data_IF_181725451351
#
_entry.id   IF_181725451351
#
_cell.length_a   1.000
_cell.length_b   1.000
_cell.length_c   1.000
_cell.angle_alpha   90.00
_cell.angle_beta   90.00
_cell.angle_gamma   90.00
#
_symmetry.space_group_name_H-M   'P 1'
#
loop_
_entity.id
_entity.type
_entity.pdbx_description
1 polymer ?
#
# COMPACT_ATOMS: atom_id res chain seq x y z
N UNK A 1 -0.14 4.70 -93.51
CA UNK A 1 -1.35 4.30 -94.90
C UNK A 1 -1.27 2.83 -95.33
N UNK A 2 -2.49 2.73 -95.40
CA UNK A 2 -2.57 0.82 -95.68
C UNK A 2 -2.72 0.02 -94.57
N UNK A 3 -4.53 -0.19 -94.30
CA UNK A 3 -5.25 -0.60 -94.28
C UNK A 3 -4.66 -2.31 -95.43
N UNK A 4 -5.15 -3.18 -94.36
CA UNK A 4 -6.29 -3.86 -94.69
C UNK A 4 -6.15 -4.94 -95.37
N UNK A 5 -5.72 -6.22 -94.89
CA UNK A 5 -7.03 -7.62 -95.15
C UNK A 5 -8.01 -7.37 -96.40
N UNK A 6 -8.35 -8.73 -96.52
CA UNK A 6 -8.33 -10.21 -96.10
C UNK A 6 -8.34 -11.31 -96.62
N UNK A 7 -7.79 -12.51 -96.81
CA UNK A 7 -9.25 -13.73 -96.90
C UNK A 7 -8.46 -15.32 -97.08
N UNK A 8 -9.79 -16.02 -96.42
CA UNK A 8 -9.76 -17.48 -96.59
C UNK A 8 -9.08 -18.65 -95.37
N UNK A 9 -10.70 -18.79 -95.26
CA UNK A 9 -10.66 -20.31 -94.46
C UNK A 9 -10.09 -21.45 -95.13
N UNK A 10 -9.30 -22.35 -94.39
CA UNK A 10 -9.89 -23.65 -94.74
C UNK A 10 -9.38 -24.53 -93.30
N UNK A 11 -10.37 -25.85 -93.73
CA UNK A 11 -9.96 -26.46 -92.03
C UNK A 11 -8.66 -27.55 -92.56
N UNK A 12 -7.72 -27.57 -90.94
CA UNK A 12 -7.25 -28.88 -89.63
C UNK A 12 -6.74 -29.74 -91.09
N UNK A 13 -6.05 -30.73 -90.11
CA UNK A 13 -5.79 -30.97 -88.75
C UNK A 13 -3.97 -30.81 -88.38
N UNK A 14 -2.81 -30.64 -87.42
CA UNK A 14 -2.03 -31.42 -87.43
C UNK A 14 -1.67 -31.42 -85.76
N UNK A 15 -0.90 -32.26 -84.93
CA UNK A 15 -0.54 -32.68 -84.09
C UNK A 15 0.18 -31.72 -83.49
N UNK A 16 0.15 -31.91 -81.94
CA UNK A 16 1.16 -31.40 -80.92
C UNK A 16 1.60 -30.12 -80.91
N UNK A 17 1.67 -29.54 -79.39
CA UNK A 17 1.63 -28.58 -78.74
C UNK A 17 1.06 -28.28 -77.43
N UNK A 18 1.85 -28.91 -76.29
CA UNK A 18 2.37 -27.89 -75.46
C UNK A 18 1.74 -26.72 -75.40
N UNK A 19 0.65 -26.92 -74.68
CA UNK A 19 0.30 -25.19 -74.02
C UNK A 19 -0.53 -25.91 -72.17
N UNK A 20 -0.60 -25.21 -71.48
CA UNK A 20 -0.05 -24.04 -71.24
C UNK A 20 -0.11 -24.33 -69.61
N UNK A 21 0.69 -23.38 -68.60
CA UNK A 21 0.58 -23.07 -67.16
C UNK A 21 -0.57 -22.68 -66.44
N UNK A 22 -1.41 -22.89 -66.87
CA UNK A 22 -2.54 -22.05 -66.12
C UNK A 22 -2.21 -21.97 -64.91
N UNK A 23 -2.36 -20.69 -64.00
CA UNK A 23 -2.20 -20.39 -62.52
C UNK A 23 -3.42 -21.09 -62.23
N UNK A 24 -3.53 -21.93 -61.30
CA UNK A 24 -4.75 -22.07 -60.75
C UNK A 24 -4.79 -20.98 -59.50
N UNK A 25 -6.01 -19.76 -59.66
CA UNK A 25 -6.33 -19.12 -59.01
C UNK A 25 -6.73 -19.60 -57.67
N UNK A 26 -5.75 -19.96 -56.76
CA UNK A 26 -5.61 -20.33 -55.56
C UNK A 26 -6.42 -18.43 -54.79
N UNK A 27 -7.38 -18.99 -54.69
CA UNK A 27 -8.74 -17.73 -53.82
C UNK A 27 -7.92 -18.27 -52.56
N UNK A 28 -6.82 -18.06 -51.83
CA UNK A 28 -6.41 -17.90 -50.33
C UNK A 28 -7.83 -17.11 -49.52
N UNK A 29 -8.42 -18.07 -49.05
CA UNK A 29 -10.00 -17.88 -48.02
C UNK A 29 -8.87 -17.07 -46.53
N UNK A 30 -8.78 -15.62 -46.76
CA UNK A 30 -7.91 -15.59 -45.53
C UNK A 30 -9.18 -15.59 -44.56
N UNK A 31 -9.44 -16.36 -43.88
CA UNK A 31 -10.59 -17.22 -42.71
C UNK A 31 -9.82 -15.91 -41.43
N UNK A 32 -10.34 -14.69 -41.68
CA UNK A 32 -10.10 -13.69 -40.66
C UNK A 32 -10.79 -14.69 -39.52
N UNK A 33 -10.41 -15.46 -38.59
CA UNK A 33 -10.73 -15.76 -37.31
C UNK A 33 -11.08 -14.43 -36.12
N UNK A 34 -12.37 -14.04 -36.21
CA UNK A 34 -12.51 -13.18 -35.00
C UNK A 34 -12.05 -13.51 -34.14
N UNK A 35 -10.89 -12.29 -33.23
CA UNK A 35 -10.40 -12.62 -32.29
C UNK A 35 -11.72 -12.01 -31.27
N UNK A 36 -12.71 -13.12 -30.30
CA UNK A 36 -13.17 -13.07 -29.85
C UNK A 36 -12.52 -12.07 -28.45
N UNK A 37 -12.54 -10.85 -28.49
CA UNK A 37 -12.48 -10.14 -27.90
C UNK A 37 -13.38 -9.74 -26.97
N UNK A 38 -13.42 -10.64 -25.76
CA UNK A 38 -14.49 -10.63 -24.38
C UNK A 38 -14.32 -9.28 -23.87
N UNK A 39 -15.70 -8.29 -24.44
CA UNK A 39 -15.96 -7.08 -23.83
C UNK A 39 -15.87 -7.33 -22.35
N UNK A 40 -14.73 -7.09 -21.72
CA UNK A 40 -14.76 -6.67 -20.35
C UNK A 40 -16.06 -5.90 -19.65
N UNK A 41 -17.08 -6.62 -18.96
CA UNK A 41 -18.30 -5.77 -18.15
C UNK A 41 -17.61 -5.86 -16.70
N UNK A 42 -17.06 -4.09 -16.59
CA UNK A 42 -16.70 -4.12 -15.34
C UNK A 42 -18.71 -3.42 -14.56
N UNK A 43 -19.12 -4.24 -13.83
CA UNK A 43 -20.25 -3.84 -13.04
C UNK A 43 -19.86 -2.39 -12.76
N UNK A 44 -21.18 -1.55 -12.77
CA UNK A 44 -21.09 -0.04 -12.33
C UNK A 44 -21.12 -0.52 -10.43
N UNK A 45 -19.73 0.32 -9.82
CA UNK A 45 -19.49 0.52 -8.49
C UNK A 45 -20.99 1.05 -8.00
N UNK A 46 -21.44 0.75 -7.25
CA UNK A 46 -22.67 1.36 -6.98
C UNK A 46 -22.06 2.65 -5.55
N UNK A 47 -22.12 3.64 -5.87
CA UNK A 47 -21.64 4.45 -4.44
C UNK A 47 -23.32 4.71 -3.65
N UNK A 48 -22.93 4.19 -2.30
CA UNK A 48 -23.93 4.33 -1.00
C UNK A 48 -24.38 5.93 -1.47
N UNK A 49 -25.77 5.51 -1.26
CA UNK A 49 -26.46 6.99 -1.35
C UNK A 49 -26.72 7.90 -0.44
N UNK A 50 -26.01 7.45 0.25
CA UNK A 50 -26.32 7.79 1.74
C UNK A 50 -24.32 8.52 2.25
N UNK A 51 -24.09 9.42 2.68
CA UNK A 51 -22.77 10.20 3.12
C UNK A 51 -22.57 9.26 4.20
N UNK A 52 -22.96 9.83 5.23
CA UNK A 52 -23.32 9.80 6.80
C UNK A 52 -24.17 8.41 7.32
N UNK A 53 -24.22 7.71 8.18
CA UNK A 53 -24.95 6.62 8.95
C UNK A 53 -25.82 7.14 9.24
N UNK A 54 -25.80 8.53 9.70
CA UNK A 54 -27.28 9.51 9.87
C UNK A 54 -28.49 9.61 8.88
N UNK A 55 -27.88 10.02 7.99
CA UNK A 55 -28.50 10.00 6.23
C UNK A 55 -28.85 8.75 6.17
N UNK A 56 -27.79 7.43 6.77
CA UNK A 56 -28.90 6.50 5.98
C UNK A 56 -29.80 5.72 7.20
N UNK A 57 -29.61 6.05 7.78
CA UNK A 57 -31.09 5.73 9.41
C UNK A 57 -32.15 6.73 8.69
N UNK A 58 -31.91 7.58 8.84
CA UNK A 58 -33.13 8.55 8.43
C UNK A 58 -33.66 8.22 6.56
N UNK A 59 -32.83 7.67 6.29
CA UNK A 59 -33.38 7.47 4.50
C UNK A 59 -34.18 6.02 5.27
N UNK A 60 -33.56 5.38 5.89
CA UNK A 60 -34.33 3.81 6.46
C UNK A 60 -35.75 3.93 7.31
N UNK A 61 -35.38 5.18 8.02
CA UNK A 61 -36.51 5.37 8.44
C UNK A 61 -37.66 5.84 7.41
N UNK A 62 -37.42 6.96 6.70
CA UNK A 62 -38.09 7.27 5.48
C UNK A 62 -39.03 6.45 4.65
N UNK A 63 -38.16 5.12 4.28
CA UNK A 63 -38.47 3.87 3.58
C UNK A 63 -39.34 2.93 4.42
N UNK A 64 -39.72 3.39 5.51
CA UNK A 64 -40.49 2.70 6.75
C UNK A 64 -39.24 1.59 7.30
N UNK A 65 -38.17 1.03 7.04
CA UNK A 65 -37.64 0.30 7.74
C UNK A 65 -36.63 0.73 8.61
N UNK A 66 -37.34 -0.12 9.88
CA UNK A 66 -36.30 -0.01 11.28
C UNK A 66 -35.69 -1.18 11.13
N UNK A 67 -34.67 -0.72 11.40
CA UNK A 67 -33.46 -1.57 11.82
C UNK A 67 -33.61 -1.37 12.84
N UNK A 68 -33.93 -3.36 14.07
CA UNK A 68 -33.10 -3.48 15.38
C UNK A 68 -31.78 -3.07 15.46
N UNK A 69 -31.46 -2.76 16.75
CA UNK A 69 -30.36 -2.94 17.20
C UNK A 69 -29.46 -4.63 17.22
N UNK A 70 -28.41 -4.71 16.62
CA UNK A 70 -27.79 -6.29 16.75
C UNK A 70 -27.70 -6.80 18.20
N UNK A 71 -28.54 -8.03 18.27
CA UNK A 71 -28.11 -8.71 19.50
C UNK A 71 -26.66 -9.55 18.95
N UNK A 72 -25.51 -9.10 19.58
CA UNK A 72 -24.67 -10.36 18.96
C UNK A 72 -24.50 -11.20 20.40
N UNK A 73 -25.06 -12.33 20.03
CA UNK A 73 -24.83 -13.50 20.88
C UNK A 73 -23.71 -13.94 21.34
N UNK A 74 -22.51 -13.84 20.42
CA UNK A 74 -21.46 -14.09 20.35
C UNK A 74 -20.50 -12.18 20.17
N UNK A 75 -19.19 -11.89 20.51
CA UNK A 75 -18.80 -11.06 20.96
C UNK A 75 -17.48 -11.22 19.58
N UNK A 76 -17.33 -9.80 18.56
CA UNK A 76 -16.36 -9.80 17.81
C UNK A 76 -14.78 -10.10 18.65
N UNK A 77 -14.52 -11.42 18.28
CA UNK A 77 -12.92 -11.87 18.47
C UNK A 77 -11.84 -10.85 17.75
N UNK A 78 -11.24 -9.13 18.27
CA UNK A 78 -10.24 -8.86 17.93
C UNK A 78 -9.18 -9.63 18.03
N UNK A 79 -7.84 -9.46 17.39
CA UNK A 79 -6.54 -10.25 17.77
C UNK A 79 -5.80 -8.91 17.60
N UNK A 80 -5.82 -7.40 17.42
CA UNK A 80 -5.15 -6.54 17.19
C UNK A 80 -5.92 -5.60 18.03
N UNK A 81 -5.62 -4.26 18.35
CA UNK A 81 -6.13 -2.71 18.22
C UNK A 81 -6.18 -2.12 16.75
N UNK A 82 -6.88 -1.36 17.00
CA UNK A 82 -7.88 -0.22 15.69
C UNK A 82 -6.16 0.53 15.56
N UNK A 83 -5.49 1.12 16.31
CA UNK A 83 -4.80 1.67 16.50
C UNK A 83 -3.26 1.75 17.42
N UNK A 84 -2.56 3.10 17.35
CA UNK A 84 -1.45 3.18 18.11
C UNK A 84 -1.97 4.01 19.54
N UNK A 85 -1.18 3.83 20.80
CA UNK A 85 -2.01 3.91 21.74
C UNK A 85 -1.80 5.61 22.56
N UNK A 86 -0.54 5.34 22.41
CA UNK A 86 0.50 6.61 22.58
C UNK A 86 1.46 6.81 21.69
N UNK A 87 1.30 7.52 20.59
CA UNK A 87 2.34 7.43 19.36
C UNK A 87 3.49 8.05 20.09
N UNK A 88 4.54 7.44 19.32
CA UNK A 88 6.14 8.38 19.77
C UNK A 88 5.92 9.17 19.37
N UNK A 89 6.83 10.34 19.85
CA UNK A 89 6.81 11.50 19.08
C UNK A 89 8.56 11.73 18.94
N UNK A 90 8.91 11.12 17.86
CA UNK A 90 10.32 11.73 16.90
C UNK A 90 10.75 13.33 17.91
N UNK A 91 12.02 13.34 18.26
CA UNK A 91 12.58 14.87 18.33
C UNK A 91 12.92 15.10 17.22
N UNK A 92 12.62 16.52 17.14
CA UNK A 92 13.56 17.55 15.82
C UNK A 92 14.94 17.11 15.94
N UNK A 93 15.69 16.82 15.19
CA UNK A 93 17.26 16.61 15.57
C UNK A 93 17.96 15.61 15.52
N UNK A 94 16.88 14.60 15.69
CA UNK A 94 17.54 12.93 15.96
C UNK A 94 18.90 12.57 15.07
N UNK A 95 18.56 13.58 13.98
CA UNK A 95 19.95 13.26 13.33
C UNK A 95 20.90 14.35 13.72
N UNK A 96 20.82 15.85 13.91
CA UNK A 96 21.52 16.65 14.40
C UNK A 96 20.73 17.36 16.15
N UNK A 97 21.82 16.72 16.88
CA UNK A 97 20.85 17.29 18.30
C UNK A 97 21.82 18.48 18.63
N UNK A 98 21.03 19.78 19.04
CA UNK A 98 21.33 20.69 19.91
C UNK A 98 20.32 21.66 19.69
N UNK A 99 19.70 22.33 20.68
CA UNK A 99 20.17 23.00 21.96
C UNK A 99 19.16 23.34 22.68
N UNK A 100 19.68 23.03 24.34
CA UNK A 100 19.13 23.48 25.23
C UNK A 100 17.96 25.22 25.41
N UNK A 101 16.90 24.81 25.46
CA UNK A 101 15.85 25.81 25.56
C UNK A 101 14.74 25.58 26.54
N UNK A 102 14.05 26.59 26.82
CA UNK A 102 12.95 25.76 27.71
C UNK A 102 12.09 25.22 27.97
N UNK A 103 11.35 25.03 26.48
CA UNK A 103 10.54 23.94 25.70
C UNK A 103 11.38 22.34 25.79
N UNK A 104 12.71 22.45 26.00
CA UNK A 104 13.14 21.06 26.13
C UNK A 104 13.10 20.88 27.65
N UNK A 105 13.01 21.33 28.47
CA UNK A 105 12.54 20.92 29.76
C UNK A 105 11.49 20.19 29.94
N UNK A 106 10.22 20.71 29.47
CA UNK A 106 8.99 20.19 29.92
C UNK A 106 9.01 18.86 28.94
N UNK A 107 10.14 18.66 27.79
CA UNK A 107 9.46 17.70 26.60
C UNK A 107 10.71 16.87 27.47
N UNK A 108 12.02 17.32 28.21
CA UNK A 108 12.44 16.30 29.18
C UNK A 108 11.82 15.53 30.25
N UNK A 109 11.06 16.21 31.17
CA UNK A 109 9.66 15.60 32.03
C UNK A 109 9.29 14.77 31.32
N UNK A 110 8.38 15.25 30.27
CA UNK A 110 7.42 14.30 29.59
C UNK A 110 8.03 12.75 29.20
N UNK A 111 9.49 12.89 28.48
CA UNK A 111 10.59 11.89 28.40
C UNK A 111 10.34 11.01 29.87
N UNK A 112 10.85 11.40 30.79
CA UNK A 112 11.01 11.11 31.89
C UNK A 112 9.42 10.43 32.51
N UNK A 113 8.48 11.02 32.35
CA UNK A 113 6.86 10.29 32.50
C UNK A 113 6.45 9.27 31.68
N UNK A 114 7.21 9.22 30.26
CA UNK A 114 7.24 8.11 29.65
C UNK A 114 7.70 6.67 29.28
N UNK A 115 8.86 7.10 30.04
CA UNK A 115 10.13 6.05 29.96
C UNK A 115 9.51 5.43 31.55
N UNK A 116 9.13 6.42 32.66
CA UNK A 116 8.30 5.39 34.03
C UNK A 116 7.34 4.40 33.53
N UNK A 117 6.79 4.89 32.83
CA UNK A 117 5.12 4.34 31.46
C UNK A 117 5.72 3.41 31.04
N UNK A 118 7.10 3.27 30.36
CA UNK A 118 7.39 1.94 29.30
C UNK A 118 8.00 1.01 30.33
N UNK A 119 8.51 1.42 31.53
CA UNK A 119 9.67 0.04 32.39
C UNK A 119 7.61 -0.56 33.14
N UNK A 120 7.02 -0.24 33.35
CA UNK A 120 5.54 -0.62 34.20
C UNK A 120 4.87 -1.25 32.90
N UNK A 121 4.88 -0.85 31.93
CA UNK A 121 4.57 -1.72 30.51
C UNK A 121 5.24 -2.80 30.22
N UNK A 122 6.71 -3.01 30.41
CA UNK A 122 7.78 -4.28 30.32
C UNK A 122 7.95 -4.90 31.24
N UNK A 123 7.29 -4.60 32.47
CA UNK A 123 6.91 -5.01 33.85
C UNK A 123 5.61 -6.52 33.75
N UNK A 124 4.66 -5.66 33.15
CA UNK A 124 3.52 -6.09 33.09
C UNK A 124 3.86 -6.88 31.72
N UNK A 125 4.59 -7.10 30.61
CA UNK A 125 4.36 -8.01 29.49
C UNK A 125 5.39 -9.06 29.82
N UNK A 126 6.15 -9.07 30.54
CA UNK A 126 7.40 -10.12 31.73
C UNK A 126 6.32 -11.13 32.39
N UNK A 127 5.47 -10.13 33.39
CA UNK A 127 4.07 -11.16 34.08
C UNK A 127 3.25 -11.60 33.46
N UNK A 128 3.20 -11.08 32.01
CA UNK A 128 2.04 -12.77 30.76
C UNK A 128 3.42 -13.30 30.40
N UNK A 129 4.07 -13.15 30.04
CA UNK A 129 5.50 -14.09 29.18
C UNK A 129 7.01 -13.92 30.08
N UNK A 130 6.91 -14.58 30.95
CA UNK A 130 8.47 -14.95 31.43
C UNK A 130 9.55 -14.78 30.86
N UNK A 131 9.27 -14.96 29.61
CA UNK A 131 10.48 -15.46 28.58
C UNK A 131 10.83 -14.06 27.75
N UNK A 132 9.81 -13.40 27.80
CA UNK A 132 9.83 -11.43 27.05
C UNK A 132 11.54 -11.12 27.63
N UNK A 133 12.23 -11.01 26.46
CA UNK A 133 13.99 -10.84 26.69
C UNK A 133 13.08 -9.23 26.00
N UNK A 134 13.93 -8.02 26.79
CA UNK A 134 13.67 -6.66 25.65
C UNK A 134 15.16 -6.33 24.30
N UNK A 135 16.38 -6.66 25.26
CA UNK A 135 17.82 -7.35 24.33
C UNK A 135 17.64 -7.72 22.80
N UNK A 136 16.78 -8.72 23.11
CA UNK A 136 17.21 -9.64 22.06
C UNK A 136 15.45 -9.14 21.01
N UNK A 137 14.76 -8.53 21.32
CA UNK A 137 13.77 -8.33 20.59
C UNK A 137 14.06 -7.06 19.30
N UNK A 138 14.66 -6.24 19.25
CA UNK A 138 15.37 -5.56 17.89
C UNK A 138 15.78 -6.02 16.90
N UNK A 139 16.25 -7.62 17.06
CA UNK A 139 16.76 -8.48 16.11
C UNK A 139 15.77 -9.30 15.77
N UNK A 140 14.44 -9.54 16.64
CA UNK A 140 13.27 -10.24 15.78
C UNK A 140 12.94 -9.52 15.49
N UNK A 141 12.48 -7.90 15.75
CA UNK A 141 11.61 -7.16 15.03
C UNK A 141 12.21 -6.92 13.80
N UNK A 142 13.87 -6.72 13.50
CA UNK A 142 14.18 -6.89 11.97
C UNK A 142 14.33 -7.62 11.19
N UNK A 143 13.96 -8.70 11.85
CA UNK A 143 13.87 -10.27 11.25
C UNK A 143 12.31 -10.05 10.21
N UNK A 144 11.48 -10.11 11.79
CA UNK A 144 9.71 -9.99 11.13
C UNK A 144 9.42 -8.89 10.08
N UNK A 145 10.39 -7.27 10.14
CA UNK A 145 10.04 -6.50 9.50
C UNK A 145 10.67 -6.63 7.73
N UNK A 146 11.95 -7.42 7.71
CA UNK A 146 12.18 -7.90 6.42
C UNK A 146 11.34 -9.11 5.43
N UNK A 147 11.30 -10.31 6.35
CA UNK A 147 10.64 -11.37 6.25
C UNK A 147 8.85 -10.89 5.48
N UNK A 148 8.53 -9.62 6.07
CA UNK A 148 7.21 -9.00 5.82
C UNK A 148 7.39 -8.45 4.62
N UNK A 149 8.55 -7.54 4.27
CA UNK A 149 8.61 -7.13 3.07
C UNK A 149 8.93 -7.74 1.54
N UNK A 150 9.47 -9.20 2.18
CA UNK A 150 9.49 -10.12 0.98
C UNK A 150 8.96 -10.99 1.13
N UNK A 151 7.83 -11.28 1.81
CA UNK A 151 6.14 -11.75 1.38
C UNK A 151 5.63 -10.80 0.78
N UNK A 152 5.80 -9.52 0.44
CA UNK A 152 4.87 -8.58 -0.09
C UNK A 152 5.23 -8.27 -2.14
N UNK A 153 6.98 -9.06 -2.09
CA UNK A 153 7.74 -9.23 -3.27
C UNK A 153 6.85 -10.25 -3.76
N UNK A 154 6.68 -11.08 -3.03
CA UNK A 154 6.19 -12.42 -3.55
C UNK A 154 4.80 -12.97 -3.51
N UNK A 155 4.27 -11.80 -3.30
CA UNK A 155 2.24 -11.71 -2.85
C UNK A 155 1.96 -12.77 -1.92
N UNK A 156 2.81 -13.31 -0.98
CA UNK A 156 2.65 -14.28 0.17
C UNK A 156 1.60 -13.67 1.05
N UNK A 157 0.46 -13.26 0.90
CA UNK A 157 -0.21 -13.13 2.07
C UNK A 157 -0.67 -14.01 3.09
N UNK A 158 -0.69 -15.26 2.81
CA UNK A 158 -1.16 -16.10 4.01
C UNK A 158 0.28 -16.27 5.43
N UNK A 159 1.07 -16.10 4.42
CA UNK A 159 2.38 -15.66 5.79
C UNK A 159 2.24 -14.43 6.30
N UNK A 160 2.18 -13.28 4.96
CA UNK A 160 1.92 -11.75 5.74
C UNK A 160 1.15 -11.63 7.04
N UNK A 161 -0.18 -12.58 6.94
CA UNK A 161 -1.42 -12.65 8.03
C UNK A 161 -0.59 -12.74 9.20
N UNK A 162 0.47 -13.75 9.31
CA UNK A 162 1.06 -14.13 10.50
C UNK A 162 2.27 -13.30 11.21
N UNK A 163 2.75 -12.48 10.13
CA UNK A 163 3.86 -11.66 10.48
C UNK A 163 3.02 -9.77 10.74
N UNK A 164 2.32 -9.91 10.42
CA UNK A 164 1.28 -8.13 10.34
C UNK A 164 0.25 -8.43 10.43
N UNK A 165 -0.40 -7.26 11.60
CA UNK A 165 -1.47 -6.99 12.48
C UNK A 165 -2.87 -6.88 11.14
N UNK A 166 -4.42 -7.22 11.28
CA UNK A 166 -5.18 -6.71 10.42
C UNK A 166 -5.32 -5.50 10.56
N UNK A 167 -5.10 -4.42 11.13
CA UNK A 167 -4.85 -3.37 10.68
C UNK A 167 -3.93 -2.58 9.79
N UNK A 168 -2.40 -3.38 9.81
CA UNK A 168 -1.78 -2.95 8.70
C UNK A 168 -1.71 -3.60 7.64
N UNK A 169 -1.99 -4.86 7.42
CA UNK A 169 -2.64 -5.67 6.04
C UNK A 169 -2.97 -4.64 5.14
N UNK A 170 -4.32 -3.88 5.33
CA UNK A 170 -4.72 -3.54 3.97
C UNK A 170 -3.66 -2.31 4.16
N UNK A 171 -3.44 -1.65 4.46
CA UNK A 171 -2.49 -0.23 4.39
C UNK A 171 -0.91 -0.80 3.45
N UNK A 172 -0.80 -2.12 3.83
CA UNK A 172 0.34 -2.46 3.00
C UNK A 172 0.04 -2.76 1.45
N UNK A 173 -0.78 -3.85 1.39
CA UNK A 173 -1.49 -4.60 0.76
C UNK A 173 -2.56 -3.52 -0.76
N UNK A 174 -3.09 -2.95 -0.14
CA UNK A 174 -4.54 -2.07 -1.11
C UNK A 174 -3.82 -1.21 -2.69
N UNK A 175 -2.56 -0.88 -2.19
CA UNK A 175 -2.08 0.42 -3.20
C UNK A 175 -1.58 -0.79 -3.74
N UNK A 176 -0.54 -1.90 -3.27
CA UNK A 176 -0.23 -2.80 -4.37
C UNK A 176 -0.58 -4.07 -5.16
N UNK A 177 -2.12 -3.87 -5.24
CA UNK A 177 -2.68 -5.11 -5.24
C UNK A 177 -2.47 -5.47 -6.62
N UNK A 178 -1.97 -4.14 -7.66
CA UNK A 178 -2.03 -4.36 -9.52
C UNK A 178 -0.61 -3.96 -9.96
N UNK A 179 -0.18 -4.05 -8.16
CA UNK A 179 1.79 -3.63 -9.09
C UNK A 179 2.49 -4.78 -8.54
N UNK A 180 4.14 -4.83 -9.29
CA UNK A 180 5.01 -5.76 -8.63
C UNK A 180 5.82 -4.80 -7.98
N UNK A 181 6.51 -5.15 -6.78
CA UNK A 181 7.13 -4.72 -5.48
C UNK A 181 8.69 -5.16 -5.93
N UNK A 182 9.59 -4.92 -6.06
CA UNK A 182 10.88 -5.58 -5.68
C UNK A 182 11.75 -4.11 -4.50
N UNK A 183 11.45 -4.87 -3.65
CA UNK A 183 12.13 -4.19 -2.39
C UNK A 183 12.66 -5.17 -1.62
N UNK A 184 14.41 -4.85 -1.26
CA UNK A 184 15.60 -5.00 -1.01
C UNK A 184 16.59 -4.73 0.42
N UNK A 185 16.49 -5.56 1.29
CA UNK A 185 17.49 -5.55 2.60
C UNK A 185 18.49 -4.64 2.20
N UNK A 186 19.89 -3.67 2.21
CA UNK A 186 21.11 -3.68 2.04
C UNK A 186 21.62 -3.98 2.84
N UNK A 187 21.51 -3.28 4.14
CA UNK A 187 22.37 -2.80 5.03
C UNK A 187 21.67 -2.30 6.61
N UNK A 188 22.28 -2.31 7.73
CA UNK A 188 21.72 -1.63 9.25
C UNK A 188 22.24 -0.70 9.20
N UNK A 189 22.19 0.96 9.08
CA UNK A 189 23.63 1.69 9.25
C UNK A 189 23.66 1.37 11.10
N UNK A 190 22.39 1.57 11.62
CA UNK A 190 22.13 1.62 12.96
C UNK A 190 21.93 0.51 13.30
N UNK A 191 22.10 -0.57 14.29
CA UNK A 191 21.18 -1.03 15.15
C UNK A 191 19.63 -0.78 15.29
N UNK A 192 19.06 -1.57 15.77
CA UNK A 192 17.33 -1.50 15.75
C UNK A 192 17.36 -1.17 17.13
N UNK A 193 16.71 0.11 17.67
CA UNK A 193 16.74 0.78 18.99
C UNK A 193 15.42 0.65 19.41
N UNK A 194 14.70 -0.14 20.69
CA UNK A 194 13.51 -0.01 21.62
C UNK A 194 13.25 0.98 21.79
N UNK A 195 12.48 2.15 21.46
CA UNK A 195 11.82 3.33 22.10
C UNK A 195 11.20 3.40 22.95
N UNK A 196 9.89 2.75 22.85
CA UNK A 196 9.26 3.07 24.24
C UNK A 196 8.25 1.89 24.06
N UNK A 197 7.60 1.36 24.99
CA UNK A 197 6.86 0.19 24.83
C UNK A 197 5.38 0.61 26.19
N UNK A 198 4.21 0.21 25.33
CA UNK A 198 2.95 0.41 26.25
C UNK A 198 2.24 -0.61 25.99
N UNK A 199 1.45 -0.48 27.56
CA UNK A 199 0.42 -1.93 27.33
C UNK A 199 -0.89 -1.18 27.70
N UNK A 200 -2.10 -1.74 26.86
CA UNK A 200 -3.30 -1.03 26.95
C UNK A 200 -4.20 -2.18 27.65
N UNK A 201 -5.10 -2.40 28.49
CA UNK A 201 -5.67 -2.94 28.74
C UNK A 201 -7.39 -2.48 28.50
N UNK A 202 -8.00 -3.58 27.63
CA UNK A 202 -9.03 -3.11 26.50
C UNK A 202 -10.15 -3.54 27.76
N UNK A 203 -10.93 -2.35 28.71
CA UNK A 203 -11.93 -2.71 29.91
C UNK A 203 -13.03 -3.75 29.25
N UNK A 204 -13.42 -3.28 27.91
CA UNK A 204 -14.69 -3.79 27.64
C UNK A 204 -14.33 -5.43 27.78
N UNK A 205 -13.11 -5.67 27.66
CA UNK A 205 -12.80 -7.73 26.61
C UNK A 205 -12.09 -8.23 27.73
N UNK A 206 -11.45 -7.39 28.43
CA UNK A 206 -10.23 -7.67 29.64
C UNK A 206 -9.06 -8.68 28.60
N UNK A 207 -8.78 -8.22 27.72
CA UNK A 207 -8.00 -8.25 26.49
C UNK A 207 -6.75 -6.94 27.02
N UNK A 208 -5.61 -7.98 27.15
CA UNK A 208 -3.89 -6.88 26.99
C UNK A 208 -4.04 -7.13 26.05
N UNK A 209 -3.18 -5.44 25.60
CA UNK A 209 -2.33 -5.43 24.25
C UNK A 209 -1.47 -4.78 24.53
N UNK A 210 0.24 -5.41 24.43
CA UNK A 210 1.15 -4.63 24.00
C UNK A 210 2.25 -4.31 23.08
N UNK A 211 2.14 -2.63 22.54
CA UNK A 211 2.93 -2.33 21.85
C UNK A 211 4.47 -1.70 22.28
N UNK A 212 5.02 -2.32 21.14
CA UNK A 212 6.60 -1.69 21.31
C UNK A 212 6.88 -0.92 19.75
N UNK A 213 7.36 -0.08 20.35
CA UNK A 213 8.28 0.87 19.10
C UNK A 213 9.24 1.04 18.65
N UNK A 214 10.03 0.39 17.63
CA UNK A 214 11.07 0.07 17.04
C UNK A 214 11.89 1.82 16.15
N UNK A 215 12.92 2.14 16.55
CA UNK A 215 13.35 2.71 15.66
C UNK A 215 14.57 1.77 14.97
N UNK A 216 14.67 1.99 13.18
CA UNK A 216 15.00 1.25 12.50
C UNK A 216 15.88 2.18 11.60
N UNK A 217 16.87 2.40 11.81
CA UNK A 217 17.66 3.22 10.50
C UNK A 217 18.48 2.34 9.42
N UNK A 218 17.89 2.12 8.38
CA UNK A 218 18.71 1.16 7.54
C UNK A 218 18.77 1.76 6.18
N UNK A 219 19.54 1.22 5.18
CA UNK A 219 19.77 1.17 3.92
C UNK A 219 18.75 0.07 3.03
N UNK A 220 18.06 0.73 2.09
CA UNK A 220 16.73 -0.14 1.41
C UNK A 220 17.37 0.49 -0.15
N UNK A 221 16.96 -0.43 -0.91
CA UNK A 221 16.34 -0.84 -2.50
C UNK A 221 14.79 -0.56 -2.55
N UNK A 222 13.78 -0.06 -3.10
CA UNK A 222 12.33 -0.29 -4.17
C UNK A 222 13.02 0.51 -4.68
N UNK A 223 11.93 -0.59 -5.92
CA UNK A 223 11.44 -0.13 -7.02
C UNK A 223 10.07 -0.79 -7.32
N UNK A 224 9.30 0.50 -7.28
CA UNK A 224 7.66 -0.59 -7.77
C UNK A 224 7.46 -0.64 -9.70
N UNK A 225 6.93 -1.03 -9.94
CA UNK A 225 6.31 -1.44 -11.49
C UNK A 225 4.65 -1.10 -11.76
N UNK A 226 4.57 -0.58 -12.28
CA UNK A 226 3.05 -1.06 -13.04
C UNK A 226 2.49 -2.29 -13.23
N UNK A 227 1.12 -2.42 -13.61
CA UNK A 227 0.61 -3.84 -14.04
C UNK A 227 0.94 -3.79 -15.62
N UNK A 228 1.96 -3.19 -16.38
CA UNK A 228 2.40 -3.28 -17.54
C UNK A 228 4.11 -3.61 -17.54
N UNK A 229 4.61 -3.67 -16.16
CA UNK A 229 6.00 -3.80 -15.78
C UNK A 229 7.17 -2.68 -16.00
N UNK A 230 6.38 -1.26 -16.17
CA UNK A 230 6.55 -0.08 -16.13
C UNK A 230 7.54 0.19 -14.91
N UNK A 231 8.55 0.79 -14.90
CA UNK A 231 9.25 1.55 -13.61
C UNK A 231 8.13 2.73 -13.28
N UNK A 232 7.54 3.02 -12.27
CA UNK A 232 6.64 3.75 -11.47
C UNK A 232 7.13 4.50 -10.65
N UNK A 233 7.66 4.22 -9.80
CA UNK A 233 8.50 4.65 -8.52
C UNK A 233 9.94 4.38 -7.71
N UNK A 234 10.85 4.86 -7.67
CA UNK A 234 12.00 4.44 -6.97
C UNK A 234 13.09 3.98 -8.30
N UNK A 235 14.06 3.12 -7.76
CA UNK A 235 15.22 2.24 -8.55
C UNK A 235 15.62 1.10 -7.67
N UNK A 236 16.22 0.10 -8.29
CA UNK A 236 16.24 -0.90 -8.00
C UNK A 236 17.64 -1.04 -7.30
N UNK A 237 18.78 -0.65 -8.32
CA UNK A 237 20.70 -0.16 -7.69
C UNK A 237 21.02 0.52 -6.93
N UNK A 238 20.01 1.47 -6.76
CA UNK A 238 20.31 2.77 -5.56
C UNK A 238 19.59 2.85 -4.37
N UNK A 239 20.25 2.57 -3.22
CA UNK A 239 20.30 2.34 -2.05
C UNK A 239 19.81 3.52 -1.59
N UNK A 240 18.63 3.64 -0.62
CA UNK A 240 18.58 4.59 0.35
C UNK A 240 18.42 4.46 1.94
N UNK A 241 18.73 5.72 2.32
CA UNK A 241 18.77 5.33 4.05
C UNK A 241 17.22 5.85 4.25
N UNK A 242 16.73 4.93 4.89
CA UNK A 242 15.39 5.07 5.54
C UNK A 242 15.82 4.87 6.79
N UNK A 243 15.00 6.17 7.54
CA UNK A 243 15.32 6.28 9.21
C UNK A 243 13.16 6.57 9.49
N UNK A 244 12.74 5.36 10.13
CA UNK A 244 11.57 4.90 10.39
C UNK A 244 11.17 4.32 11.89
N UNK A 245 9.92 4.58 12.18
CA UNK A 245 9.49 4.15 13.54
C UNK A 245 8.45 2.75 13.82
N UNK A 246 8.86 1.96 13.68
CA UNK A 246 7.71 0.49 13.36
C UNK A 246 7.15 0.31 14.57
N UNK A 247 6.04 0.27 14.52
CA UNK A 247 4.87 -0.42 15.96
C UNK A 247 5.07 -1.65 15.63
N UNK A 248 5.06 -2.66 16.25
CA UNK A 248 4.89 -3.66 17.07
C UNK A 248 3.50 -4.16 17.85
N UNK A 249 2.79 -4.88 17.63
CA UNK A 249 2.00 -5.35 18.71
C UNK A 249 1.75 -6.82 19.21
N UNK A 250 1.48 -7.09 20.33
CA UNK A 250 1.11 -8.47 20.48
C UNK A 250 -0.43 -7.91 21.48
N UNK A 251 -0.90 -9.43 21.26
CA UNK A 251 -2.13 -9.92 21.86
C UNK A 251 -1.05 -10.95 23.26
N UNK A 252 -1.43 -10.19 24.58
CA UNK A 252 -0.52 -10.91 25.55
C UNK A 252 -1.46 -11.76 26.60
N UNK A 253 -3.06 -11.92 26.38
CA UNK A 253 -3.49 -12.66 27.01
C UNK A 253 -3.55 -14.37 26.28
N UNK A 254 -3.61 -14.28 24.51
CA UNK A 254 -3.73 -15.21 23.95
C UNK A 254 -2.39 -16.07 24.28
N UNK A 255 -1.94 -17.27 24.30
CA UNK A 255 -1.13 -17.74 24.26
C UNK A 255 -0.38 -18.12 22.83
N UNK A 256 -1.09 -17.73 21.97
CA UNK A 256 -0.67 -18.00 20.69
C UNK A 256 0.21 -17.04 20.00
N UNK A 257 -0.29 -16.18 20.94
CA UNK A 257 -0.11 -14.23 20.70
C UNK A 257 1.64 -14.31 20.22
N UNK A 258 1.79 -13.88 18.87
CA UNK A 258 3.00 -13.51 18.59
C UNK A 258 2.59 -11.99 18.10
N UNK A 259 4.54 -11.36 18.20
CA UNK A 259 4.50 -10.00 18.06
C UNK A 259 4.33 -10.14 16.21
N UNK A 260 3.56 -9.16 16.11
CA UNK A 260 3.19 -8.99 14.39
C UNK A 260 3.41 -7.26 14.35
N UNK A 261 3.75 -6.53 13.27
CA UNK A 261 3.56 -4.75 12.31
C UNK A 261 2.38 -5.03 12.87
N UNK A 262 2.17 -3.56 13.48
CA UNK A 262 0.99 -2.96 13.49
C UNK A 262 1.08 -1.42 13.11
N UNK A 263 1.70 -0.76 13.02
CA UNK A 263 1.73 0.52 12.32
C UNK A 263 3.29 1.30 12.18
N UNK A 264 3.47 2.11 11.60
CA UNK A 264 4.61 3.45 10.94
C UNK A 264 4.78 4.58 11.34
N UNK A 265 5.57 5.23 12.76
CA UNK A 265 4.96 5.78 12.86
C UNK A 265 5.86 7.09 12.00
N UNK A 266 5.16 8.33 10.93
CA UNK A 266 5.98 9.20 10.26
C UNK A 266 6.33 10.46 11.11
N UNK A 267 7.43 11.04 11.62
CA UNK A 267 7.67 12.19 12.09
C UNK A 267 7.29 12.99 10.68
N UNK A 268 6.86 14.49 11.49
CA UNK A 268 6.14 15.60 10.39
C UNK A 268 7.58 16.63 9.98
N UNK A 269 8.32 16.08 10.53
CA UNK A 269 9.81 16.58 10.21
C UNK A 269 10.64 15.95 9.29
N UNK A 270 9.92 14.67 8.86
CA UNK A 270 10.92 13.74 8.12
C UNK A 270 10.73 14.26 6.74
N UNK A 271 12.16 14.08 6.10
CA UNK A 271 12.15 14.51 4.58
C UNK A 271 11.28 13.92 3.67
N UNK A 272 10.76 15.00 3.09
CA UNK A 272 9.64 14.30 1.82
C UNK A 272 10.70 13.27 1.23
N UNK A 273 9.39 12.29 0.92
CA UNK A 273 9.52 11.22 0.11
C UNK A 273 10.11 11.66 -1.43
N UNK A 274 11.12 10.33 -2.33
CA UNK A 274 11.14 10.71 -3.26
C UNK A 274 9.75 11.41 -4.41
N UNK A 275 9.95 12.30 -5.37
CA UNK A 275 9.09 12.57 -6.15
C UNK A 275 8.96 11.31 -7.17
N UNK A 276 7.69 11.31 -7.74
CA UNK A 276 7.26 9.85 -8.54
C UNK A 276 7.64 10.60 -9.78
N UNK A 277 7.74 9.80 -10.58
CA UNK A 277 8.53 10.16 -12.35
C UNK A 277 7.98 10.46 -13.34
N UNK A 278 6.05 10.57 -13.14
CA UNK A 278 5.04 10.79 -14.11
C UNK A 278 4.70 12.40 -13.17
N UNK A 279 4.33 13.14 -14.05
CA UNK A 279 3.52 14.52 -13.93
C UNK A 279 2.41 14.37 -13.23
N UNK A 280 1.35 15.14 -12.68
CA UNK A 280 0.18 15.16 -11.73
C UNK A 280 -0.81 16.25 -12.13
N UNK A 281 -1.77 16.28 -12.36
CA UNK A 281 -2.11 17.17 -12.86
C UNK A 281 -3.95 17.14 -11.37
N UNK A 282 -3.81 17.99 -10.70
CA UNK A 282 -4.88 18.43 -9.80
C UNK A 282 -5.84 19.64 -10.43
N UNK A 283 -7.42 18.43 -10.91
CA UNK A 283 -8.38 19.53 -11.14
C UNK A 283 -8.81 21.10 -10.29
N UNK A 284 -8.95 21.67 -10.66
CA UNK A 284 -9.53 22.75 -10.41
C UNK A 284 -10.99 22.94 -9.70
N UNK A 285 -11.53 22.98 -8.81
CA UNK A 285 -13.21 23.53 -8.21
C UNK A 285 -13.75 22.89 -9.27
N UNK A 286 -15.16 22.20 -9.11
CA UNK A 286 -15.81 21.98 -9.99
C UNK A 286 -17.44 22.88 -9.47
N UNK A 287 -17.04 24.08 -10.08
CA UNK A 287 -17.99 25.18 -9.91
C UNK A 287 -19.67 25.11 -10.70
N UNK A 288 -20.51 25.15 -10.11
CA UNK A 288 -21.68 24.54 -10.46
C UNK A 288 -21.87 26.09 -11.29
N UNK A 289 -22.87 25.74 -12.56
CA UNK A 289 -23.07 27.02 -13.50
C UNK A 289 -23.36 28.19 -13.23
N UNK A 290 -24.08 28.91 -11.72
CA UNK A 290 -24.39 29.66 -10.97
C UNK A 290 -23.25 30.14 -9.74
N UNK A 291 -22.45 29.30 -10.02
CA UNK A 291 -20.68 29.84 -8.80
C UNK A 291 -19.79 30.16 -9.56
N UNK A 292 -19.43 31.27 -8.89
CA UNK A 292 -18.15 32.46 -9.86
C UNK A 292 -17.09 31.59 -8.80
N UNK A 293 -16.16 31.68 -9.44
CA UNK A 293 -14.67 31.26 -9.30
C UNK A 293 -13.83 32.26 -8.35
N UNK A 294 -13.84 32.04 -6.77
CA UNK A 294 -13.34 32.67 -6.07
C UNK A 294 -12.08 32.40 -5.79
N UNK A 295 -11.34 33.38 -6.09
CA UNK A 295 -9.74 33.34 -6.00
C UNK A 295 -9.49 32.82 -4.52
N UNK A 296 -8.71 32.05 -4.17
CA UNK A 296 -8.35 31.61 -2.41
C UNK A 296 -6.62 32.82 -2.15
N UNK A 297 -7.36 34.21 -1.47
CA UNK A 297 -6.25 34.45 -0.88
C UNK A 297 -5.32 34.08 0.42
N UNK A 298 -4.49 33.01 0.09
CA UNK A 298 -3.79 32.09 0.22
C UNK A 298 -2.03 32.28 0.03
N UNK A 299 -1.21 32.72 0.62
CA UNK A 299 -0.08 32.54 0.29
C UNK A 299 0.48 31.35 0.39
N UNK A 300 0.97 31.12 -1.16
CA UNK A 300 1.42 29.78 -1.27
C UNK A 300 3.36 29.73 -0.53
N UNK A 301 2.62 29.39 0.72
CA UNK A 301 4.22 28.88 1.65
C UNK A 301 4.81 28.21 0.66
N UNK A 302 5.67 28.51 -0.18
CA UNK A 302 7.27 27.89 -0.86
C UNK A 302 7.61 27.05 0.26
N UNK A 303 7.92 25.60 -0.30
CA UNK A 303 8.78 24.63 0.80
C UNK A 303 10.13 25.31 1.06
N UNK A 304 10.42 25.69 1.82
CA UNK A 304 11.88 26.35 1.94
C UNK A 304 13.15 25.30 2.01
N UNK A 305 13.57 25.27 0.93
CA UNK A 305 14.65 24.01 0.44
C UNK A 305 15.76 24.49 1.84
N UNK A 306 15.88 23.37 2.51
CA UNK A 306 16.87 23.12 3.49
C UNK A 306 18.00 22.60 3.38
#
# INVERSE_FOLDING_TARGET
>A
MAASMPRGLSCLPRALGRWSRQPVLVTQSTAVVPVRTKKRFTPPTYESKFKSEKEFVEHARKAGLVIPPERLERPIHLACTAGIFDAYVPPEGDARVSSLSKEGLARRAERLKKNVASQLSIRRIRECDANFKIKDFPEKAKNIFIEAHLCLNNSDHDRLHTLVTENCFPDMVWDLKYKTVRWSFVESLEPPLVVQVRCSNLLNQGNMYGQITVRMHTRQTLAIYDRFGRLMYGQEDVPKDVLEYVVFEKHLVNPYGSWRMHGKIVPPWAPPKQPILKTVMIPGPQLKPWEDYEEPQGEAHKPQLA
#
